data_IF_013124868747
#
_entry.id   IF_013124868747
#
_cell.length_a   1.000
_cell.length_b   1.000
_cell.length_c   1.000
_cell.angle_alpha   90.00
_cell.angle_beta   90.00
_cell.angle_gamma   90.00
#
_symmetry.space_group_name_H-M   'P 1'
#
loop_
_entity.id
_entity.type
_entity.pdbx_description
1 polymer ?
#
# COMPACT_ATOMS: atom_id res chain seq x y z
N UNK A 1 10.34 16.36 15.99
CA UNK A 1 10.03 15.73 14.35
C UNK A 1 9.02 15.72 13.81
N UNK A 2 8.89 16.56 12.21
CA UNK A 2 7.45 16.63 11.44
C UNK A 2 7.31 14.91 11.51
N UNK A 3 6.15 14.42 11.80
CA UNK A 3 5.50 12.80 12.00
C UNK A 3 4.59 13.32 10.40
N UNK A 4 4.29 14.54 10.36
CA UNK A 4 3.41 15.01 9.20
C UNK A 4 4.32 14.61 8.01
N UNK A 5 5.66 14.94 8.04
CA UNK A 5 6.72 14.73 6.95
C UNK A 5 7.42 14.10 6.84
N UNK A 6 7.21 12.62 8.07
CA UNK A 6 7.49 11.24 8.04
C UNK A 6 6.29 10.68 7.21
N UNK A 7 5.24 10.79 7.71
CA UNK A 7 4.04 10.05 6.91
C UNK A 7 3.89 10.31 5.56
N UNK A 8 4.23 11.54 5.02
CA UNK A 8 4.07 12.07 3.65
C UNK A 8 5.05 11.28 2.61
N UNK A 9 6.45 11.14 3.14
CA UNK A 9 7.32 10.64 2.39
C UNK A 9 6.71 9.36 2.61
N UNK A 10 6.96 8.40 3.50
CA UNK A 10 6.22 7.14 3.01
C UNK A 10 5.10 6.72 2.29
N UNK A 11 4.02 7.97 2.26
CA UNK A 11 2.93 7.62 1.69
C UNK A 11 3.19 7.44 0.29
N UNK A 12 3.88 9.07 -0.39
CA UNK A 12 4.47 9.23 -1.93
C UNK A 12 5.44 8.25 -1.89
N UNK A 13 6.76 8.06 -1.18
CA UNK A 13 7.73 6.88 -1.69
C UNK A 13 6.85 5.66 -2.36
N UNK A 14 5.94 5.20 -1.16
CA UNK A 14 5.82 4.14 -1.21
C UNK A 14 4.84 3.85 -3.04
N UNK A 15 4.46 4.64 -3.45
CA UNK A 15 3.67 4.52 -4.77
C UNK A 15 3.99 5.48 -5.89
N UNK A 16 4.17 6.96 -5.71
CA UNK A 16 4.18 8.17 -6.44
C UNK A 16 5.37 8.91 -6.30
N UNK A 17 5.53 9.02 -7.57
CA UNK A 17 6.69 9.79 -8.07
C UNK A 17 6.74 11.37 -7.81
N UNK A 18 5.47 11.82 -8.37
CA UNK A 18 4.65 12.92 -8.25
C UNK A 18 3.05 13.01 -8.60
N UNK A 19 2.82 13.69 -8.09
CA UNK A 19 1.28 14.17 -8.12
C UNK A 19 0.89 13.53 -9.17
N UNK A 20 -0.49 12.81 -9.36
CA UNK A 20 -1.12 12.30 -10.25
C UNK A 20 -0.02 11.61 -11.67
N UNK A 21 0.81 10.89 -10.88
CA UNK A 21 1.78 10.02 -11.37
C UNK A 21 1.92 8.46 -10.56
N UNK A 22 1.38 7.09 -11.11
CA UNK A 22 1.82 6.42 -10.88
C UNK A 22 3.10 5.66 -11.12
N UNK A 23 4.18 5.39 -10.40
CA UNK A 23 5.65 4.99 -10.71
C UNK A 23 5.35 3.77 -9.96
N UNK A 24 6.30 2.73 -11.17
CA UNK A 24 6.69 1.98 -11.49
C UNK A 24 8.01 2.21 -10.82
N UNK A 25 8.06 1.48 -9.21
CA UNK A 25 9.59 1.32 -8.57
C UNK A 25 11.28 0.80 -9.07
N UNK A 26 10.60 0.00 -10.10
CA UNK A 26 11.85 -0.52 -10.67
C UNK A 26 12.00 -0.49 -11.84
N UNK A 27 11.28 0.32 -12.92
CA UNK A 27 11.71 0.95 -14.16
C UNK A 27 11.53 2.05 -14.61
N UNK A 28 11.56 3.18 -13.84
CA UNK A 28 10.96 4.13 -13.95
C UNK A 28 9.94 5.03 -14.47
N UNK A 29 9.23 4.26 -14.93
CA UNK A 29 8.06 4.87 -15.85
C UNK A 29 7.07 5.36 -14.90
N UNK A 30 6.64 6.33 -15.19
CA UNK A 30 5.38 6.53 -14.95
C UNK A 30 4.43 6.80 -15.51
N UNK A 31 2.96 6.70 -15.13
CA UNK A 31 1.60 6.55 -15.80
C UNK A 31 0.67 7.87 -15.38
N UNK A 32 -0.18 8.31 -16.10
CA UNK A 32 -0.87 9.51 -15.22
C UNK A 32 -2.28 8.84 -14.93
N UNK A 33 -2.18 9.02 -13.64
CA UNK A 33 -3.63 8.45 -13.12
C UNK A 33 -4.47 9.97 -12.53
N UNK A 34 -5.08 10.27 -12.96
CA UNK A 34 -6.03 11.86 -12.39
C UNK A 34 -6.62 11.11 -11.40
N UNK A 35 -6.53 11.79 -10.46
CA UNK A 35 -7.31 12.18 -9.45
C UNK A 35 -6.18 11.30 -7.82
N UNK A 36 -5.41 10.71 -8.27
CA UNK A 36 -4.34 9.84 -7.56
C UNK A 36 -3.76 10.57 -6.34
N UNK A 37 -2.99 11.62 -6.58
CA UNK A 37 -2.60 13.01 -5.35
C UNK A 37 -3.80 13.34 -4.03
N UNK A 38 -5.40 13.16 -4.80
CA UNK A 38 -6.49 13.56 -3.85
C UNK A 38 -6.74 12.17 -3.22
N UNK A 39 -6.28 11.22 -3.57
CA UNK A 39 -6.46 9.78 -2.93
C UNK A 39 -5.54 10.01 -1.89
N UNK A 40 -4.35 10.14 -2.48
CA UNK A 40 -2.87 10.17 -1.16
C UNK A 40 -3.13 11.02 -0.17
N UNK A 41 -3.51 12.17 -0.45
CA UNK A 41 -3.59 13.52 0.81
C UNK A 41 -4.51 13.39 1.36
N UNK A 42 -5.74 12.48 1.35
CA UNK A 42 -6.87 12.22 2.15
C UNK A 42 -6.40 11.12 3.06
N UNK A 43 -5.58 9.84 2.17
CA UNK A 43 -4.84 8.70 2.88
C UNK A 43 -3.84 9.46 3.98
N UNK A 44 -2.98 10.73 3.70
CA UNK A 44 -2.37 11.07 4.48
C UNK A 44 -3.02 11.69 6.21
N UNK A 45 -4.27 12.33 5.70
CA UNK A 45 -5.27 12.86 6.72
C UNK A 45 -5.93 12.11 7.33
N UNK A 46 -5.79 10.96 7.31
CA UNK A 46 -6.70 9.94 7.63
C UNK A 46 -5.81 9.23 8.93
N UNK A 47 -3.70 9.09 8.02
CA UNK A 47 -2.98 8.60 9.07
C UNK A 47 -2.71 9.42 10.17
N UNK A 48 -2.65 11.05 9.72
CA UNK A 48 -2.27 11.89 10.59
C UNK A 48 -3.63 12.52 11.84
N UNK A 49 -4.79 11.93 11.72
CA UNK A 49 -6.14 12.30 12.12
C UNK A 49 -5.67 11.86 13.73
N UNK A 50 -5.31 11.38 14.27
CA UNK A 50 -5.12 10.47 15.42
C UNK A 50 -3.49 11.00 16.22
N UNK A 51 -2.70 11.75 15.31
CA UNK A 51 -1.00 11.53 15.62
C UNK A 51 -1.10 12.22 17.17
N UNK A 52 -2.00 12.97 18.27
CA UNK A 52 -1.86 13.61 19.12
C UNK A 52 -1.85 11.82 20.05
N UNK A 53 -2.24 10.94 19.73
CA UNK A 53 -2.12 9.68 20.55
C UNK A 53 -0.46 9.35 20.22
N UNK A 54 -0.60 9.49 19.09
CA UNK A 54 1.20 9.40 18.93
C UNK A 54 1.63 9.84 19.67
N UNK A 55 1.57 11.12 19.98
CA UNK A 55 2.71 12.21 20.55
C UNK A 55 2.56 11.72 22.35
N UNK A 56 1.42 11.78 22.55
CA UNK A 56 1.17 11.03 24.04
C UNK A 56 2.06 9.51 24.34
N UNK A 57 2.56 8.86 23.64
CA UNK A 57 2.66 7.47 23.41
C UNK A 57 1.65 6.54 23.80
N UNK A 58 0.67 6.61 23.23
CA UNK A 58 -0.41 5.50 23.15
C UNK A 58 -0.51 5.09 21.83
N UNK A 59 0.33 4.60 21.29
CA UNK A 59 0.75 3.93 20.07
C UNK A 59 -0.12 2.69 20.22
N UNK A 60 -0.79 2.10 20.57
CA UNK A 60 -1.58 1.00 20.33
C UNK A 60 -3.02 1.62 20.17
N UNK A 61 -3.40 2.29 20.74
CA UNK A 61 -4.70 3.31 20.88
C UNK A 61 -4.81 3.94 19.29
N UNK A 62 -3.30 4.37 18.75
CA UNK A 62 -3.43 5.38 17.49
C UNK A 62 -3.36 3.94 16.70
N UNK A 63 -2.78 2.67 16.17
CA UNK A 63 -2.94 1.74 15.45
C UNK A 63 -3.95 1.36 15.66
N UNK A 64 -4.75 0.89 17.08
CA UNK A 64 -6.44 0.18 16.62
C UNK A 64 -7.49 1.00 16.25
N UNK A 65 -6.86 2.55 16.37
CA UNK A 65 -8.19 3.63 15.52
C UNK A 65 -7.49 3.43 14.18
N UNK A 66 -6.23 3.95 13.67
CA UNK A 66 -6.36 4.07 12.39
C UNK A 66 -6.48 2.20 11.74
N UNK A 67 -6.21 1.17 12.36
CA UNK A 67 -6.95 0.10 11.60
C UNK A 67 -8.59 0.16 11.75
N UNK A 68 -9.18 0.76 12.91
CA UNK A 68 -10.49 0.35 12.61
C UNK A 68 -11.21 1.32 11.05
N UNK A 69 -10.40 2.17 10.97
CA UNK A 69 -11.03 3.83 10.34
C UNK A 69 -10.66 3.06 8.88
N UNK A 70 -9.31 2.52 8.75
CA UNK A 70 -9.47 1.38 7.71
C UNK A 70 -9.85 0.47 7.13
N UNK A 71 -10.53 -0.29 8.10
CA UNK A 71 -10.95 -1.60 8.06
C UNK A 71 -10.13 -3.20 8.33
N UNK A 72 -9.05 -2.90 8.80
CA UNK A 72 -8.23 -3.63 9.09
C UNK A 72 -8.72 -4.64 10.52
N UNK A 73 -8.04 -5.39 10.99
CA UNK A 73 -8.00 -6.18 12.22
C UNK A 73 -6.88 -5.40 12.89
N UNK A 74 -7.28 -4.66 14.08
CA UNK A 74 -6.43 -3.57 14.80
C UNK A 74 -5.20 -4.83 15.48
N UNK A 75 -5.65 -6.13 15.87
CA UNK A 75 -5.08 -7.08 16.94
C UNK A 75 -3.76 -7.73 16.00
N UNK A 76 -3.50 -7.89 14.85
CA UNK A 76 -2.70 -8.29 13.90
C UNK A 76 -1.92 -7.12 13.10
N UNK A 77 -2.68 -5.78 13.37
CA UNK A 77 -1.43 -4.64 13.03
C UNK A 77 -0.67 -4.23 13.91
N UNK A 78 -1.19 -4.55 15.30
CA UNK A 78 -0.74 -4.02 16.40
C UNK A 78 0.18 -5.44 16.41
N UNK A 79 -0.02 -6.59 16.25
CA UNK A 79 0.81 -7.62 16.11
C UNK A 79 2.24 -7.53 15.30
N UNK A 80 1.84 -7.42 14.14
CA UNK A 80 3.13 -7.23 12.98
C UNK A 80 3.99 -5.89 13.45
N UNK A 81 3.35 -4.84 14.05
CA UNK A 81 4.22 -4.05 13.87
C UNK A 81 5.28 -4.14 15.47
N UNK A 82 5.21 -5.16 16.31
CA UNK A 82 5.67 -5.20 17.29
C UNK A 82 6.58 -6.28 17.02
N UNK A 83 6.55 -7.42 16.00
CA UNK A 83 7.21 -8.10 15.33
C UNK A 83 8.22 -7.57 14.32
N UNK A 84 8.05 -6.30 14.43
CA UNK A 84 8.72 -5.75 13.55
C UNK A 84 10.03 -4.82 14.21
N UNK A 85 9.52 -4.53 15.34
CA UNK A 85 10.47 -3.42 16.48
C UNK A 85 11.17 -4.63 17.06
N UNK A 86 11.23 -6.20 16.97
CA UNK A 86 11.74 -7.10 17.72
C UNK A 86 13.30 -6.97 17.18
N UNK A 87 13.74 -6.97 16.21
CA UNK A 87 15.00 -7.09 15.85
C UNK A 87 15.79 -5.82 15.91
N UNK A 88 15.15 -4.24 16.53
CA UNK A 88 15.56 -3.49 16.07
C UNK A 88 16.48 -3.19 17.20
N UNK A 89 17.77 -1.90 17.54
CA UNK A 89 18.27 -2.05 18.77
C UNK A 89 17.15 -1.43 19.31
N UNK A 90 17.25 -1.19 21.01
CA UNK A 90 16.82 -0.12 21.95
C UNK A 90 16.52 1.24 21.27
N UNK A 91 18.22 1.66 20.94
CA UNK A 91 18.33 3.19 21.24
C UNK A 91 17.63 4.04 19.86
N UNK A 92 17.73 2.73 18.75
CA UNK A 92 16.72 3.15 17.49
C UNK A 92 15.31 3.52 17.90
N UNK A 93 15.25 2.18 18.44
CA UNK A 93 13.26 2.03 19.54
C UNK A 93 13.08 3.26 20.36
N UNK A 94 14.02 3.92 20.97
CA UNK A 94 13.64 4.98 21.67
C UNK A 94 13.35 6.24 20.84
N UNK A 95 13.59 6.24 19.16
CA UNK A 95 13.39 7.36 18.21
C UNK A 95 12.22 7.21 18.24
N UNK A 96 11.42 7.68 18.55
CA UNK A 96 9.91 7.96 18.51
C UNK A 96 9.13 7.93 16.92
N UNK A 97 10.07 9.09 16.36
CA UNK A 97 10.03 8.87 15.07
C UNK A 97 10.66 7.96 13.81
N UNK A 98 11.69 6.95 14.08
CA UNK A 98 11.86 5.61 13.40
C UNK A 98 10.51 4.89 13.50
N UNK A 99 10.25 4.55 14.94
CA UNK A 99 9.06 3.99 15.59
C UNK A 99 7.68 4.55 14.69
N UNK A 100 7.43 5.80 14.32
CA UNK A 100 6.53 5.92 13.87
C UNK A 100 6.31 5.57 12.41
N UNK A 101 7.52 5.98 11.64
CA UNK A 101 7.84 5.04 10.30
C UNK A 101 7.78 3.62 10.25
N UNK A 102 8.16 3.13 11.21
CA UNK A 102 7.88 1.93 11.17
C UNK A 102 6.56 1.00 11.35
N UNK A 103 5.59 1.84 12.02
CA UNK A 103 3.85 1.81 12.13
C UNK A 103 3.47 1.77 11.30
N UNK A 104 3.91 3.37 10.28
CA UNK A 104 2.94 3.67 8.47
C UNK A 104 3.36 2.58 7.78
N UNK A 105 4.79 2.34 8.19
CA UNK A 105 4.82 1.39 7.22
C UNK A 105 4.11 0.14 7.11
N UNK A 106 4.18 -0.53 8.13
CA UNK A 106 3.31 -1.70 8.62
C UNK A 106 1.73 -1.64 8.14
N UNK A 107 1.13 -0.54 8.53
CA UNK A 107 0.05 0.05 8.03
C UNK A 107 -0.28 -0.11 6.30
N UNK A 108 1.19 0.68 5.66
CA UNK A 108 1.29 0.65 4.28
C UNK A 108 1.40 -1.06 3.75
N UNK A 109 1.92 -1.96 4.34
CA UNK A 109 2.16 -3.17 3.92
C UNK A 109 0.97 -4.24 4.13
N UNK A 110 0.14 -3.77 5.19
CA UNK A 110 -1.11 -4.64 5.31
C UNK A 110 -1.57 -4.09 3.86
N UNK A 111 -2.11 -3.29 3.79
CA UNK A 111 -2.65 -2.65 2.44
C UNK A 111 -2.66 -3.58 0.92
N UNK A 112 -1.05 -3.28 1.16
CA UNK A 112 -0.70 -4.32 -0.08
C UNK A 112 -0.65 -5.21 -0.59
N UNK A 113 -0.59 -5.65 0.66
CA UNK A 113 -0.94 -7.04 0.56
C UNK A 113 -2.47 -7.58 0.41
N UNK A 114 -3.07 -6.94 1.37
CA UNK A 114 -4.38 -6.71 0.68
C UNK A 114 -4.93 -6.77 -0.61
N UNK A 115 -4.63 -5.62 -1.84
CA UNK A 115 -4.69 -5.25 -2.78
C UNK A 115 -4.03 -6.17 -3.95
N UNK A 116 -2.88 -6.85 -3.21
CA UNK A 116 -2.27 -7.84 -4.35
C UNK A 116 -3.02 -9.04 -4.17
N UNK A 117 -3.65 -9.64 -2.67
CA UNK A 117 -4.57 -11.10 -2.66
C UNK A 117 -6.06 -10.24 -3.89
N UNK A 118 -6.31 -9.37 -3.74
CA UNK A 118 -7.25 -9.33 -4.54
C UNK A 118 -7.67 -9.53 -5.94
N UNK A 119 -6.26 -8.71 -6.49
CA UNK A 119 -5.61 -9.25 -7.73
C UNK A 119 -5.22 -10.38 -8.33
N UNK A 120 -4.63 -11.04 -7.40
CA UNK A 120 -4.61 -12.80 -7.31
C UNK A 120 -5.66 -13.43 -7.44
N UNK A 121 -6.44 -12.90 -6.61
CA UNK A 121 -7.87 -13.61 -6.48
C UNK A 121 -8.58 -13.46 -7.94
N UNK A 122 -8.73 -12.31 -8.41
CA UNK A 122 -9.31 -11.85 -9.36
C UNK A 122 -8.10 -12.53 -10.96
N UNK A 123 -7.56 -12.48 -10.94
CA UNK A 123 -7.04 -13.44 -12.38
C UNK A 123 -7.31 -14.98 -12.08
N UNK A 124 -7.19 -15.79 -10.84
CA UNK A 124 -7.02 -16.85 -10.74
C UNK A 124 -9.06 -17.11 -11.41
N UNK A 125 -9.68 -16.14 -10.69
CA UNK A 125 -11.37 -16.27 -11.46
C UNK A 125 -11.49 -16.78 -12.84
N UNK A 126 -10.59 -15.91 -13.51
CA UNK A 126 -10.84 -15.64 -14.87
C UNK A 126 -9.95 -16.85 -16.12
N UNK A 127 -8.65 -17.47 -15.06
CA UNK A 127 -7.68 -17.98 -15.40
C UNK A 127 -8.32 -19.60 -15.24
N UNK A 128 -8.30 -20.08 -16.24
CA UNK A 128 -8.87 -22.25 -16.32
C UNK A 128 -7.66 -22.84 -15.51
N UNK A 129 -6.39 -22.27 -15.79
CA UNK A 129 -5.17 -23.29 -15.22
C UNK A 129 -4.53 -22.56 -14.04
N UNK A 130 -5.05 -22.96 -12.69
CA UNK A 130 -4.65 -22.46 -11.74
C UNK A 130 -3.15 -22.58 -11.63
N UNK A 131 -2.54 -23.88 -10.97
CA UNK A 131 -1.10 -24.12 -11.26
C UNK A 131 -0.18 -23.23 -12.12
N UNK A 132 -0.53 -23.37 -13.80
CA UNK A 132 0.41 -22.38 -14.37
C UNK A 132 0.29 -21.09 -14.34
N UNK A 133 -0.63 -20.91 -13.56
CA UNK A 133 -0.54 -18.94 -13.52
C UNK A 133 -0.22 -18.33 -12.49
N UNK A 134 0.09 -19.72 -11.42
CA UNK A 134 1.18 -19.24 -10.05
C UNK A 134 2.79 -19.47 -10.40
N UNK A 135 3.23 -19.83 -11.59
CA UNK A 135 4.13 -19.92 -12.11
C UNK A 135 4.60 -18.74 -12.95
N UNK A 136 3.58 -18.85 -13.48
CA UNK A 136 3.64 -17.26 -14.32
C UNK A 136 3.58 -16.47 -13.98
N UNK A 137 2.41 -15.85 -12.66
CA UNK A 137 2.57 -14.55 -11.72
C UNK A 137 3.90 -14.35 -11.08
N UNK A 138 4.34 -15.78 -10.79
CA UNK A 138 5.66 -15.65 -9.97
C UNK A 138 7.07 -15.35 -11.28
N UNK A 139 6.95 -15.58 -12.13
CA UNK A 139 7.88 -15.15 -13.19
C UNK A 139 7.85 -14.03 -14.00
N UNK A 140 6.58 -13.08 -13.67
CA UNK A 140 6.33 -11.66 -14.08
C UNK A 140 6.84 -11.37 -13.18
N UNK A 141 7.05 -11.32 -11.53
CA UNK A 141 7.20 -10.54 -10.70
C UNK A 141 8.88 -10.97 -10.29
N UNK A 142 9.59 -11.89 -11.08
CA UNK A 142 10.70 -11.91 -11.13
C UNK A 142 11.58 -11.44 -12.04
N UNK A 143 10.93 -11.28 -13.36
CA UNK A 143 11.07 -10.40 -14.40
C UNK A 143 10.90 -8.82 -14.23
N UNK A 144 10.25 -8.81 -13.26
CA UNK A 144 9.72 -7.24 -13.02
C UNK A 144 8.99 -6.71 -14.24
N UNK A 145 7.81 -7.39 -14.54
CA UNK A 145 7.03 -6.92 -16.11
C UNK A 145 6.40 -5.61 -15.47
N UNK A 146 6.58 -4.89 -16.06
CA UNK A 146 5.99 -3.49 -15.98
C UNK A 146 4.62 -3.52 -15.89
N UNK A 147 4.15 -4.27 -16.95
CA UNK A 147 2.51 -4.07 -16.36
C UNK A 147 1.62 -4.84 -15.39
N UNK A 148 2.37 -5.45 -14.84
CA UNK A 148 2.01 -6.77 -13.84
C UNK A 148 2.59 -5.64 -12.55
N UNK A 149 4.11 -5.48 -12.25
CA UNK A 149 4.06 -4.25 -11.46
C UNK A 149 2.58 -3.20 -11.18
N UNK A 150 2.71 -2.43 -12.50
CA UNK A 150 1.76 -1.15 -12.77
C UNK A 150 0.56 -1.87 -12.14
N UNK A 151 -0.01 -2.96 -12.67
CA UNK A 151 -1.13 -3.51 -12.30
C UNK A 151 -1.75 -3.69 -10.44
N UNK A 152 -0.69 -4.10 -10.11
CA UNK A 152 -0.22 -4.13 -8.32
C UNK A 152 -0.18 -2.69 -7.99
N UNK A 153 0.47 -1.18 -8.14
CA UNK A 153 0.24 -0.09 -7.73
C UNK A 153 -1.51 0.32 -7.87
N UNK A 154 -2.11 0.10 -9.08
CA UNK A 154 -3.03 0.39 -9.42
C UNK A 154 -4.48 -0.46 -8.12
N UNK A 155 -4.00 -1.34 -7.89
CA UNK A 155 -4.65 -1.97 -7.24
C UNK A 155 -4.26 -1.62 -5.98
N UNK A 156 -3.44 -1.01 -5.51
CA UNK A 156 -2.85 -0.31 -3.96
C UNK A 156 -3.81 1.35 -3.91
N UNK A 157 -3.96 1.63 -5.08
CA UNK A 157 -4.25 3.05 -5.07
C UNK A 157 -5.96 3.00 -5.29
N UNK A 158 -6.29 2.03 -5.66
CA UNK A 158 -7.99 1.65 -5.88
C UNK A 158 -8.47 1.16 -4.59
N UNK A 159 -7.57 0.39 -3.27
CA UNK A 159 -7.84 0.53 -2.05
C UNK A 159 -7.58 1.58 -1.27
N UNK A 160 -6.81 1.94 -1.38
CA UNK A 160 -6.56 3.81 -0.81
C UNK A 160 -7.82 4.27 -1.05
N UNK A 161 -8.31 4.50 -2.52
CA UNK A 161 -9.40 5.12 -2.71
C UNK A 161 -11.14 4.57 -2.39
N UNK A 162 -11.05 3.10 -2.11
CA UNK A 162 -11.96 2.82 -1.15
C UNK A 162 -11.78 2.49 0.41
N UNK A 163 -11.07 3.01 0.84
CA UNK A 163 -10.68 3.29 2.35
C UNK A 163 -11.61 4.68 2.41
N UNK A 164 -10.48 5.52 2.00
CA UNK A 164 -11.43 7.13 1.93
C UNK A 164 -12.30 7.48 1.43
N UNK A 165 -13.37 6.59 0.61
CA UNK A 165 -14.24 6.64 0.22
C UNK A 165 -13.72 7.57 -1.16
N UNK A 166 -13.24 7.85 -2.01
CA UNK A 166 -13.10 8.79 -3.23
C UNK A 166 -13.33 8.14 -4.51
N UNK A 167 -13.71 9.46 -5.10
CA UNK A 167 -13.54 8.33 -6.80
C UNK A 167 -12.35 7.65 -7.49
N UNK A 168 -11.90 6.76 -8.13
CA UNK A 168 -10.70 6.61 -8.80
C UNK A 168 -11.58 5.80 -10.17
N UNK A 169 -10.19 6.04 -11.12
CA UNK A 169 -10.45 5.60 -12.43
C UNK A 169 -10.37 4.02 -12.54
N UNK A 170 -11.55 3.82 -12.79
CA UNK A 170 -11.67 2.27 -13.02
C UNK A 170 -11.10 2.05 -14.21
N UNK A 171 -10.77 2.71 -15.46
CA UNK A 171 -10.70 1.86 -16.61
C UNK A 171 -9.50 1.66 -17.02
N UNK A 172 -8.63 2.93 -16.01
CA UNK A 172 -7.08 2.71 -16.79
C UNK A 172 -6.58 1.30 -15.67
N UNK A 173 -7.57 0.86 -14.36
CA UNK A 173 -7.20 -0.42 -13.72
C UNK A 173 -7.47 -1.83 -14.11
N UNK A 174 -8.68 -1.44 -15.59
CA UNK A 174 -9.14 -2.38 -16.31
C UNK A 174 -8.23 -2.94 -17.43
N UNK A 175 -7.33 -1.85 -17.78
CA UNK A 175 -6.78 -1.32 -19.13
C UNK A 175 -5.50 -2.44 -18.50
N UNK A 176 -4.85 -2.23 -17.40
CA UNK A 176 -3.63 -3.29 -17.26
C UNK A 176 -4.10 -4.42 -16.60
N UNK A 177 -5.39 -4.92 -16.33
CA UNK A 177 -5.72 -5.98 -15.91
C UNK A 177 -5.82 -6.50 -17.05
N UNK A 178 -6.35 -6.49 -18.06
CA UNK A 178 -6.27 -6.58 -19.49
C UNK A 178 -4.79 -7.24 -20.00
N UNK A 179 -4.21 -6.18 -20.21
CA UNK A 179 -2.34 -6.78 -20.48
C UNK A 179 -1.67 -7.90 -19.74
N UNK A 180 -2.14 -7.80 -18.56
CA UNK A 180 -1.73 -9.02 -17.42
C UNK A 180 -2.02 -10.06 -18.25
N UNK A 181 -3.72 -10.04 -18.59
CA UNK A 181 -4.35 -11.51 -18.56
C UNK A 181 -3.62 -11.59 -20.20
N UNK A 182 -3.55 -10.84 -21.14
CA UNK A 182 -2.83 -11.65 -22.04
C UNK A 182 -1.50 -12.61 -22.10
N UNK A 183 -0.35 -11.80 -21.00
CA UNK A 183 0.50 -12.11 -20.87
C UNK A 183 0.55 -13.34 -19.82
N UNK A 184 -0.85 -13.77 -19.47
CA UNK A 184 -0.99 -15.19 -18.56
C UNK A 184 -1.64 -16.03 -19.70
N UNK A 185 -1.90 -15.89 -20.69
CA UNK A 185 -2.57 -16.51 -21.75
C UNK A 185 -1.40 -18.00 -22.63
#
# INVERSE_FOLDING_TARGET
MDYKEVATYILYQQLFAEPNLIRDRRSLVNIPVEGSDVIIKKMLELVLADLQLWEDGKEKEFLSKLAKKIGFDAKRMILEFHIRLKPVPREQVANSGFKFMLAISEVIKTIHEEATNKVVKLLKKKTKKKKELEIKLQELSEQNNLDFSLLLNLSILKEYAEIIKAPYPIEIFNEYFEKVMLLLN
#
